data_IF_411326402550
#
_entry.id   IF_411326402550
#
_cell.length_a   1.000
_cell.length_b   1.000
_cell.length_c   1.000
_cell.angle_alpha   90.00
_cell.angle_beta   90.00
_cell.angle_gamma   90.00
#
_symmetry.space_group_name_H-M   'P 1'
#
loop_
_entity.id
_entity.type
_entity.pdbx_description
1 polymer ?
#
# COMPACT_ATOMS: atom_id res chain seq x y z
N UNK A 1 -8.75 -33.20 44.19
CA UNK A 1 -9.72 -31.72 43.55
C UNK A 1 -9.40 -31.46 42.30
N UNK A 2 -10.10 -31.93 41.40
CA UNK A 2 -9.92 -32.06 39.86
C UNK A 2 -11.01 -31.36 39.49
N UNK A 3 -11.01 -29.81 39.03
CA UNK A 3 -11.70 -29.57 38.15
C UNK A 3 -10.85 -28.23 37.37
N UNK A 4 -10.01 -28.54 36.66
CA UNK A 4 -9.44 -27.66 35.44
C UNK A 4 -9.05 -27.94 34.32
N UNK A 5 -10.09 -28.19 33.70
CA UNK A 5 -9.86 -29.26 32.35
C UNK A 5 -11.37 -28.75 31.48
N UNK A 6 -11.63 -27.68 30.76
CA UNK A 6 -12.32 -27.42 29.19
C UNK A 6 -12.69 -26.35 28.63
N UNK A 7 -11.93 -25.66 28.76
CA UNK A 7 -11.50 -24.39 27.50
C UNK A 7 -11.37 -25.16 26.18
N UNK A 8 -12.11 -25.87 25.54
CA UNK A 8 -11.86 -27.09 24.55
C UNK A 8 -10.98 -25.91 23.64
N UNK A 9 -9.72 -26.36 23.07
CA UNK A 9 -9.21 -26.00 22.07
C UNK A 9 -10.03 -24.79 20.67
N UNK A 10 -11.35 -25.63 20.41
CA UNK A 10 -12.30 -24.81 19.82
C UNK A 10 -12.78 -23.57 20.38
N UNK A 11 -13.00 -23.25 21.72
CA UNK A 11 -13.25 -22.02 22.18
C UNK A 11 -11.89 -20.89 22.03
N UNK A 12 -10.88 -21.37 22.09
CA UNK A 12 -9.63 -20.66 22.02
C UNK A 12 -9.32 -20.38 20.09
N UNK A 13 -9.65 -21.37 19.32
CA UNK A 13 -9.49 -20.98 18.15
C UNK A 13 -10.14 -20.13 17.41
N UNK A 14 -12.18 -20.67 18.23
CA UNK A 14 -12.94 -19.24 17.77
C UNK A 14 -12.71 -18.03 17.84
N UNK A 15 -11.87 -17.90 19.73
CA UNK A 15 -11.77 -16.55 19.91
C UNK A 15 -10.71 -15.74 18.98
N UNK A 16 -9.71 -16.76 18.37
CA UNK A 16 -8.48 -15.99 18.17
C UNK A 16 -8.77 -15.77 16.24
N UNK A 17 -9.89 -16.24 15.60
CA UNK A 17 -10.53 -16.58 14.20
C UNK A 17 -11.33 -14.82 14.40
N UNK A 18 -12.06 -14.77 15.72
CA UNK A 18 -12.76 -13.66 15.78
C UNK A 18 -11.87 -12.84 15.74
N UNK A 19 -10.90 -12.22 16.83
CA UNK A 19 -9.71 -11.74 16.97
C UNK A 19 -9.41 -10.84 15.44
N UNK A 20 -9.05 -12.26 14.39
CA UNK A 20 -8.50 -12.17 13.48
C UNK A 20 -9.49 -11.40 12.08
N UNK A 21 -10.62 -11.92 12.32
CA UNK A 21 -11.64 -10.91 11.73
C UNK A 21 -11.56 -9.70 11.91
N UNK A 22 -11.95 -9.80 13.17
CA UNK A 22 -11.77 -7.57 13.75
C UNK A 22 -10.55 -7.17 13.48
N UNK A 23 -9.24 -8.02 13.17
CA UNK A 23 -8.42 -6.99 12.86
C UNK A 23 -8.31 -6.78 11.15
N UNK A 24 -8.99 -7.88 10.94
CA UNK A 24 -9.39 -7.76 9.24
C UNK A 24 -10.24 -6.49 8.73
N UNK A 25 -11.14 -6.63 9.64
CA UNK A 25 -12.34 -5.76 9.34
C UNK A 25 -11.71 -4.20 9.67
N UNK A 26 -11.03 -4.42 10.80
CA UNK A 26 -10.41 -2.70 11.15
C UNK A 26 -9.72 -2.08 10.16
N UNK A 27 -8.38 -3.07 9.60
CA UNK A 27 -7.77 -2.71 8.83
C UNK A 27 -8.65 -2.25 7.15
N UNK A 28 -9.40 -3.03 6.77
CA UNK A 28 -10.22 -3.07 5.82
C UNK A 28 -11.01 -1.05 5.83
N UNK A 29 -11.39 -1.00 6.45
CA UNK A 29 -12.07 -0.20 7.53
C UNK A 29 -11.25 1.18 7.27
N UNK A 30 -9.61 1.09 6.89
CA UNK A 30 -8.67 2.23 7.17
C UNK A 30 -9.18 2.76 5.61
N UNK A 31 -9.11 4.43 5.77
CA UNK A 31 -8.74 4.55 4.21
C UNK A 31 -7.63 4.59 3.33
N UNK A 32 -7.19 3.71 2.43
CA UNK A 32 -6.46 3.51 1.41
C UNK A 32 -6.48 4.03 0.32
N UNK A 33 -5.37 5.09 0.35
CA UNK A 33 -5.17 5.56 -0.71
C UNK A 33 -5.62 5.00 -1.56
N UNK A 34 -6.26 5.97 -3.15
CA UNK A 34 -6.96 5.71 -4.07
C UNK A 34 -6.08 6.60 -5.37
N UNK A 35 -6.12 6.34 -6.34
CA UNK A 35 -5.44 6.67 -7.63
C UNK A 35 -7.06 7.45 -8.44
N UNK A 36 -7.19 8.88 -8.66
CA UNK A 36 -7.93 9.70 -9.10
C UNK A 36 -7.61 9.52 -10.59
N UNK A 37 -8.78 9.42 -11.38
CA UNK A 37 -8.99 8.78 -12.36
C UNK A 37 -9.49 9.99 -13.84
N UNK A 38 -9.67 10.57 -13.47
CA UNK A 38 -10.12 12.05 -14.36
C UNK A 38 -9.20 13.34 -14.00
N UNK A 39 -7.73 13.25 -13.25
CA UNK A 39 -6.75 14.05 -13.38
C UNK A 39 -6.12 13.34 -14.31
N UNK A 40 -5.04 14.53 -15.03
CA UNK A 40 -3.83 14.34 -15.65
C UNK A 40 -2.73 13.00 -14.74
N UNK A 41 -2.71 12.40 -15.71
CA UNK A 41 -2.04 10.98 -14.98
C UNK A 41 -1.10 11.19 -13.77
N UNK A 42 0.30 11.92 -14.46
CA UNK A 42 1.45 12.66 -13.89
C UNK A 42 0.82 13.17 -12.53
N UNK A 43 -0.21 14.36 -12.57
CA UNK A 43 -0.56 14.95 -11.08
C UNK A 43 -1.28 13.63 -10.13
N UNK A 44 -2.33 13.12 -10.83
CA UNK A 44 -3.13 11.91 -10.19
C UNK A 44 -1.69 11.12 -9.52
N UNK A 45 -0.77 10.64 -9.90
CA UNK A 45 0.33 9.71 -9.46
C UNK A 45 0.87 10.66 -8.32
N UNK A 46 1.33 11.70 -8.49
CA UNK A 46 2.07 12.71 -7.09
C UNK A 46 0.66 12.95 -6.03
N UNK A 47 -0.23 12.99 -6.48
CA UNK A 47 -1.10 13.05 -5.29
C UNK A 47 -1.15 11.84 -4.63
N UNK A 48 -1.46 10.72 -5.77
CA UNK A 48 -1.34 9.27 -4.89
C UNK A 48 -0.31 8.90 -3.97
N UNK A 49 0.87 9.30 -4.41
CA UNK A 49 2.18 9.29 -4.27
C UNK A 49 2.27 9.83 -2.14
N UNK A 50 1.86 11.30 -2.25
CA UNK A 50 1.53 11.96 -1.21
C UNK A 50 0.55 11.25 -0.23
N UNK A 51 -0.54 10.63 -0.75
CA UNK A 51 -1.53 9.64 0.38
C UNK A 51 -1.01 8.26 0.51
N UNK A 52 -0.28 8.05 -0.14
CA UNK A 52 0.63 6.57 0.36
C UNK A 52 1.85 7.11 1.19
N UNK A 53 2.42 7.86 0.92
CA UNK A 53 3.24 8.77 2.31
C UNK A 53 2.85 8.75 3.72
N UNK A 54 1.82 9.59 3.61
CA UNK A 54 1.20 9.80 4.74
C UNK A 54 0.56 8.72 5.51
N UNK A 55 0.21 7.88 4.74
CA UNK A 55 -0.60 6.78 5.02
C UNK A 55 0.93 5.39 5.84
N UNK A 56 1.39 5.53 4.95
CA UNK A 56 3.20 4.84 5.42
C UNK A 56 3.60 5.49 6.45
N UNK A 57 4.08 6.89 6.84
CA UNK A 57 4.72 7.28 7.72
C UNK A 57 3.75 7.33 9.02
N UNK A 58 2.79 7.15 8.68
CA UNK A 58 1.36 7.63 9.72
C UNK A 58 1.05 6.37 10.88
N UNK A 59 0.40 6.34 11.86
CA UNK A 59 0.72 5.24 12.77
C UNK A 59 -0.31 4.20 12.81
N UNK A 60 -1.31 4.36 11.63
CA UNK A 60 -1.87 3.18 10.87
C UNK A 60 -0.99 2.14 9.57
N UNK A 61 0.40 3.37 9.15
CA UNK A 61 0.56 2.67 8.36
C UNK A 61 1.95 1.57 8.60
N UNK A 62 2.27 1.63 10.01
CA UNK A 62 3.41 1.07 10.57
C UNK A 62 2.73 -0.02 11.14
N UNK A 63 1.62 -0.66 11.84
CA UNK A 63 0.43 -1.51 11.84
C UNK A 63 0.54 -2.38 11.03
N UNK A 64 0.47 -1.77 9.65
CA UNK A 64 0.09 -2.36 8.20
C UNK A 64 1.80 -3.35 7.99
N UNK A 65 2.27 -2.38 7.90
CA UNK A 65 4.02 -3.15 7.39
C UNK A 65 4.08 -4.01 8.46
N UNK A 66 3.76 -3.85 9.90
CA UNK A 66 3.97 -5.34 10.67
C UNK A 66 3.03 -6.13 10.55
N UNK A 67 1.98 -6.40 10.06
CA UNK A 67 1.36 -7.15 9.83
C UNK A 67 2.13 -7.97 8.52
N UNK A 68 2.83 -7.42 7.57
CA UNK A 68 3.77 -8.20 6.33
C UNK A 68 5.02 -8.61 7.09
N UNK A 69 5.79 -7.97 8.12
CA UNK A 69 6.68 -8.26 8.64
C UNK A 69 6.29 -9.94 9.08
N UNK A 70 5.59 -9.64 10.20
CA UNK A 70 4.85 -10.68 11.29
C UNK A 70 4.03 -11.67 10.67
N UNK A 71 4.18 -11.35 9.26
CA UNK A 71 3.25 -12.21 8.36
C UNK A 71 3.44 -14.20 8.03
N UNK A 72 4.64 -14.01 7.75
CA UNK A 72 5.24 -15.49 7.65
C UNK A 72 5.08 -15.92 9.10
N UNK A 73 4.87 -16.01 10.39
CA UNK A 73 4.34 -16.19 11.39
C UNK A 73 2.81 -16.57 11.33
N UNK A 74 2.31 -16.52 10.78
CA UNK A 74 0.90 -16.29 10.38
C UNK A 74 -0.23 -16.13 8.94
N UNK A 75 0.50 -17.44 7.81
CA UNK A 75 0.55 -17.16 7.00
C UNK A 75 -0.94 -17.00 6.22
N UNK A 76 -1.89 -17.24 7.40
CA UNK A 76 -3.54 -17.57 6.57
C UNK A 76 -3.79 -15.84 6.97
N UNK A 77 -3.31 -15.27 8.00
CA UNK A 77 -3.78 -13.78 7.94
C UNK A 77 -3.40 -12.99 7.05
N UNK A 78 -2.47 -13.21 6.36
CA UNK A 78 -1.50 -12.60 5.55
C UNK A 78 -2.07 -12.85 4.46
N UNK A 79 -2.36 -13.56 3.95
CA UNK A 79 -3.18 -13.98 2.57
C UNK A 79 -4.62 -13.25 2.97
N UNK A 80 -5.60 -13.76 3.73
CA UNK A 80 -6.86 -12.76 3.91
C UNK A 80 -6.34 -11.25 4.01
N UNK A 81 -5.43 -10.99 4.54
CA UNK A 81 -5.21 -9.79 4.54
C UNK A 81 -5.00 -8.80 2.71
N UNK A 82 -4.23 -9.53 2.40
CA UNK A 82 -3.62 -9.24 0.77
C UNK A 82 -5.17 -9.33 0.18
N UNK A 83 -5.95 -10.48 0.00
CA UNK A 83 -6.99 -10.61 -0.62
C UNK A 83 -7.99 -9.55 -0.93
N UNK A 84 -8.43 -9.11 0.52
CA UNK A 84 -9.30 -8.20 1.11
C UNK A 84 -8.76 -6.62 0.44
N UNK A 85 -7.57 -6.64 1.14
CA UNK A 85 -7.53 -5.00 1.45
C UNK A 85 -6.31 -4.76 0.46
N UNK A 86 -5.66 -5.30 0.07
CA UNK A 86 -4.44 -4.91 -0.86
C UNK A 86 -4.17 -5.12 -2.28
N UNK A 87 -5.00 -6.23 -2.72
CA UNK A 87 -4.90 -6.51 -3.97
C UNK A 87 -6.62 -5.76 -4.58
N UNK A 88 -7.35 -5.93 -3.95
CA UNK A 88 -8.73 -5.08 -4.77
C UNK A 88 -7.84 -3.57 -4.59
N UNK A 89 -7.35 -2.65 -3.84
CA UNK A 89 -6.68 -1.40 -4.65
C UNK A 89 -5.56 -1.15 -4.74
N UNK A 90 -4.71 -2.34 -5.61
CA UNK A 90 -3.75 -1.97 -6.57
C UNK A 90 -4.31 -2.38 -7.92
N UNK A 91 -5.20 -3.49 -7.61
CA UNK A 91 -6.11 -3.84 -9.29
C UNK A 91 -6.60 -2.63 -9.77
N UNK A 92 -7.37 -1.53 -8.84
CA UNK A 92 -8.16 -0.27 -8.77
C UNK A 92 -7.09 0.61 -9.75
N UNK A 93 -5.88 0.88 -9.18
CA UNK A 93 -4.71 1.90 -9.39
C UNK A 93 -4.39 1.34 -10.80
N UNK A 94 -4.10 0.29 -11.23
CA UNK A 94 -3.53 0.19 -12.41
C UNK A 94 -4.65 0.14 -13.01
N UNK A 95 -6.47 -0.58 -13.32
CA UNK A 95 -6.83 -0.09 -14.01
C UNK A 95 -7.15 1.64 -14.83
N UNK A 96 -6.74 2.43 -13.37
CA UNK A 96 -6.57 3.88 -13.60
C UNK A 96 -5.59 4.16 -15.04
N UNK A 97 -4.49 3.73 -14.71
CA UNK A 97 -3.52 3.61 -15.29
C UNK A 97 -3.24 2.89 -16.78
N UNK A 98 -3.97 2.09 -16.90
CA UNK A 98 -4.64 1.43 -18.26
C UNK A 98 -5.45 2.12 -18.92
N UNK A 99 -6.35 2.50 -17.84
CA UNK A 99 -7.65 3.55 -18.90
C UNK A 99 -6.47 4.82 -19.32
N UNK A 100 -5.82 5.30 -18.93
CA UNK A 100 -4.94 6.79 -19.48
C UNK A 100 -3.88 5.88 -20.44
N UNK A 101 -3.51 5.02 -20.70
CA UNK A 101 -2.59 4.17 -21.52
C UNK A 101 -3.49 3.79 -22.66
N UNK A 102 -4.66 3.56 -22.76
CA UNK A 102 -5.65 3.29 -23.97
C UNK A 102 -6.09 4.77 -24.58
N UNK A 103 -6.22 6.05 -23.88
CA UNK A 103 -6.49 6.90 -24.22
C UNK A 103 -5.52 7.48 -25.29
N UNK A 104 -4.20 6.92 -25.00
CA UNK A 104 -2.73 7.81 -24.97
C UNK A 104 -1.88 9.06 -24.40
N UNK A 105 -2.74 8.97 -22.77
CA UNK A 105 -2.47 9.83 -22.09
C UNK A 105 -0.64 10.09 -21.36
N UNK A 106 -0.86 8.37 -21.21
CA UNK A 106 0.79 7.93 -20.57
C UNK A 106 1.26 6.80 -22.27
N UNK A 107 2.52 7.18 -21.93
CA UNK A 107 3.26 6.24 -23.40
C UNK A 107 2.70 4.36 -23.37
N UNK A 108 2.73 4.39 -24.37
CA UNK A 108 1.92 2.76 -24.86
C UNK A 108 3.16 1.88 -24.28
N UNK A 109 4.09 1.96 -23.92
CA UNK A 109 5.29 0.85 -23.80
C UNK A 109 5.26 0.96 -21.84
N UNK A 110 4.68 1.73 -21.51
CA UNK A 110 4.62 2.50 -20.14
C UNK A 110 3.87 0.91 -19.64
N UNK A 111 4.45 -0.12 -18.53
CA UNK A 111 3.75 -0.96 -17.61
C UNK A 111 3.00 -0.33 -16.37
N UNK A 112 1.65 -0.22 -16.53
CA UNK A 112 0.77 0.14 -15.44
C UNK A 112 0.78 -0.29 -13.92
N UNK A 113 1.07 -1.89 -13.91
CA UNK A 113 1.64 -2.74 -12.93
C UNK A 113 2.67 -2.21 -11.93
N UNK A 114 4.04 -2.50 -12.94
CA UNK A 114 4.96 -1.70 -12.77
C UNK A 114 5.23 -0.62 -11.74
N UNK A 115 4.34 0.18 -12.80
CA UNK A 115 4.40 1.70 -12.13
C UNK A 115 3.69 1.74 -10.75
N UNK A 116 2.61 1.25 -10.49
CA UNK A 116 2.04 1.77 -9.61
C UNK A 116 2.74 0.39 -8.16
N UNK A 117 3.75 -0.75 -8.59
CA UNK A 117 4.24 -1.74 -7.71
C UNK A 117 5.53 -0.76 -7.07
N UNK A 118 6.46 -0.13 -8.19
CA UNK A 118 7.85 0.82 -8.37
C UNK A 118 7.40 2.11 -7.54
N UNK A 119 6.27 2.81 -7.44
CA UNK A 119 6.10 3.93 -6.77
C UNK A 119 5.88 3.43 -5.67
N UNK A 120 4.59 2.92 -5.17
CA UNK A 120 4.32 2.07 -3.61
C UNK A 120 5.55 1.74 -3.01
N UNK A 121 6.84 0.99 -3.46
CA UNK A 121 8.03 0.57 -2.85
C UNK A 121 8.95 1.49 -2.84
N UNK A 122 9.08 2.70 -3.50
CA UNK A 122 9.48 4.06 -3.48
C UNK A 122 9.45 5.00 -2.11
N UNK A 123 7.68 4.93 -2.07
CA UNK A 123 7.31 5.88 -1.11
C UNK A 123 7.41 5.24 -0.09
N UNK A 124 7.60 4.12 -0.13
CA UNK A 124 7.19 3.17 1.48
C UNK A 124 8.54 3.40 2.02
N UNK A 125 9.85 3.45 1.37
CA UNK A 125 11.31 3.43 1.42
C UNK A 125 11.36 4.58 1.91
N UNK A 126 10.94 5.86 1.33
CA UNK A 126 11.25 7.19 2.08
C UNK A 126 9.92 7.21 2.74
N UNK A 127 9.48 6.43 3.28
CA UNK A 127 8.22 6.86 4.52
C UNK A 127 9.00 6.02 6.06
N UNK A 128 9.53 5.30 5.49
CA UNK A 128 10.54 4.59 6.53
C UNK A 128 11.77 5.24 6.83
N UNK A 129 12.06 6.05 5.91
CA UNK A 129 13.35 6.98 6.27
C UNK A 129 12.81 8.11 6.81
N UNK A 130 12.04 8.35 6.47
CA UNK A 130 11.31 10.01 7.43
C UNK A 130 11.11 10.08 9.27
N UNK A 131 11.19 11.03 9.44
CA UNK A 131 11.13 11.02 10.89
C UNK A 131 9.14 10.61 11.20
N UNK A 132 8.40 10.40 12.08
CA UNK A 132 7.44 9.78 12.65
C UNK A 132 6.81 11.20 12.32
N UNK A 133 5.20 11.33 11.17
CA UNK A 133 4.71 12.22 11.32
C UNK A 133 3.70 12.18 12.82
N UNK A 134 4.05 13.46 13.21
CA UNK A 134 3.57 13.89 14.87
C UNK A 134 4.74 15.12 15.17
N UNK A 135 5.91 15.19 14.72
CA UNK A 135 6.90 16.02 14.85
C UNK A 135 7.09 17.66 14.48
N UNK A 136 6.37 17.51 13.10
CA UNK A 136 6.58 18.11 12.22
C UNK A 136 4.93 18.61 11.05
N UNK A 137 4.64 19.55 11.11
CA UNK A 137 3.46 20.17 9.83
C UNK A 137 3.96 19.91 8.99
N UNK A 138 3.30 20.86 7.50
CA UNK A 138 2.99 19.95 6.11
C UNK A 138 4.39 19.24 5.43
N UNK A 139 3.65 18.33 5.04
CA UNK A 139 4.77 16.94 4.36
C UNK A 139 5.91 18.33 3.88
N UNK A 140 6.90 17.98 4.67
CA UNK A 140 8.29 18.72 4.34
C UNK A 140 8.51 18.96 2.43
N UNK A 141 8.98 20.54 2.58
CA UNK A 141 8.76 20.32 1.00
C UNK A 141 10.04 19.76 0.04
N UNK A 142 11.17 19.07 0.91
CA UNK A 142 11.77 18.21 0.59
C UNK A 142 11.49 16.72 0.01
N UNK A 143 10.31 16.30 0.97
CA UNK A 143 9.55 15.15 0.80
C UNK A 143 8.79 15.41 -0.52
N UNK A 144 7.73 16.42 -0.46
CA UNK A 144 7.29 16.52 -1.76
C UNK A 144 7.82 16.74 -2.64
N UNK A 145 9.26 17.46 -2.79
CA UNK A 145 9.93 17.36 -4.34
C UNK A 145 10.51 15.73 -4.31
N UNK A 146 10.86 14.58 -3.55
CA UNK A 146 11.42 13.55 -3.55
C UNK A 146 10.17 13.05 -4.21
N UNK A 147 9.02 13.10 -3.79
CA UNK A 147 7.87 12.28 -4.33
C UNK A 147 7.55 12.23 -5.73
N UNK A 148 7.14 14.07 -6.14
CA UNK A 148 7.28 14.49 -7.72
C UNK A 148 8.43 13.30 -8.41
N UNK A 149 9.53 13.67 -8.03
CA UNK A 149 10.80 13.04 -8.28
C UNK A 149 11.02 11.78 -9.17
N UNK A 150 10.01 10.76 -7.75
CA UNK A 150 10.22 9.21 -7.43
C UNK A 150 8.78 9.16 -9.04
N UNK A 151 7.44 9.72 -9.27
CA UNK A 151 6.68 10.20 -10.24
C UNK A 151 7.27 9.97 -11.62
N UNK A 152 7.76 11.11 -11.98
CA UNK A 152 8.83 11.65 -13.07
C UNK A 152 9.51 10.53 -13.51
N UNK A 153 10.65 10.13 -12.69
CA UNK A 153 11.60 9.32 -13.01
C UNK A 153 10.83 8.07 -13.45
N UNK A 154 9.55 7.31 -12.43
CA UNK A 154 8.70 6.52 -13.33
C UNK A 154 8.12 6.10 -14.20
N UNK A 155 7.62 7.60 -14.84
CA UNK A 155 6.84 7.57 -16.05
C UNK A 155 7.91 8.31 -17.15
N UNK A 156 8.73 8.79 -16.97
CA UNK A 156 9.90 9.08 -18.19
C UNK A 156 10.88 8.78 -18.10
N UNK A 157 11.21 7.77 -17.31
CA UNK A 157 12.49 7.07 -17.16
C UNK A 157 13.03 5.83 -18.21
N UNK A 158 13.53 5.77 -19.16
CA UNK A 158 14.12 5.02 -20.02
C UNK A 158 13.96 3.54 -19.42
N UNK A 159 13.06 2.58 -19.98
CA UNK A 159 13.57 1.59 -19.87
C UNK A 159 13.77 0.97 -21.00
N UNK A 160 15.72 0.26 -20.81
CA UNK A 160 16.76 0.11 -21.76
C UNK A 160 15.90 -1.93 -22.17
N UNK A 161 15.91 -2.01 -23.22
CA UNK A 161 15.97 -3.21 -23.66
C UNK A 161 16.93 -4.07 -22.75
N UNK A 162 16.94 -4.91 -21.85
CA UNK A 162 17.95 -6.01 -21.17
C UNK A 162 18.76 -6.52 -21.91
N UNK A 163 18.29 -6.79 -23.29
CA UNK A 163 18.96 -7.35 -24.80
C UNK A 163 19.68 -6.76 -25.41
N UNK A 164 19.76 -5.60 -25.10
CA UNK A 164 20.89 -4.28 -25.97
C UNK A 164 22.29 -4.59 -25.77
#
# INVERSE_FOLDING_TARGET
>A
MAKAAGVSKDAIYRRYTDAQALLLDALADQSIPTLAADEPPEQALIAFAHDLFRYFAGGDGYANLRVHVDGPQHPAILQQYRNRVVEPQLAKAVEVLEQARRDGRIDADVSPSAVIEALGGAVMICALASPPLGAVEPTDAAVARQLTAFVQQILHGRVTDPRS
#
